data_IF_553314904433
#
_entry.id   IF_553314904433
#
_cell.length_a   1.000
_cell.length_b   1.000
_cell.length_c   1.000
_cell.angle_alpha   90.00
_cell.angle_beta   90.00
_cell.angle_gamma   90.00
#
_symmetry.space_group_name_H-M   'P 1'
#
loop_
_entity.id
_entity.type
_entity.pdbx_description
1 polymer ?
#
# COMPACT_ATOMS: atom_id res chain seq x y z
N UNK A 1 -3.99 9.11 5.45
CA UNK A 1 -3.80 9.98 4.79
C UNK A 1 -4.43 9.33 3.10
N UNK A 2 -5.13 9.69 2.21
CA UNK A 2 -5.06 8.85 1.01
C UNK A 2 -5.56 9.26 -0.02
N UNK A 3 -5.87 8.55 -1.10
CA UNK A 3 -6.31 8.24 -2.45
C UNK A 3 -7.29 7.63 -3.25
N UNK A 4 -8.25 7.89 -3.92
CA UNK A 4 -8.95 7.59 -4.36
C UNK A 4 -8.65 7.07 -5.53
N UNK A 5 -9.03 6.16 -6.85
CA UNK A 5 -9.13 5.97 -7.84
C UNK A 5 -10.32 6.26 -8.40
N UNK A 6 -10.56 7.55 -9.28
CA UNK A 6 -11.47 7.98 -8.95
C UNK A 6 -11.93 8.93 -7.75
N UNK A 7 -13.70 8.91 -7.65
CA UNK A 7 -14.27 10.07 -7.01
C UNK A 7 -14.07 9.93 -5.45
N UNK A 8 -13.08 10.14 -4.57
CA UNK A 8 -13.03 10.17 -3.25
C UNK A 8 -14.80 10.33 -2.37
N UNK A 9 -15.67 10.88 -3.25
CA UNK A 9 -17.02 10.89 -2.72
C UNK A 9 -17.94 9.36 -3.09
N UNK A 10 -17.26 9.25 -4.08
CA UNK A 10 -17.97 7.53 -4.55
C UNK A 10 -17.74 6.64 -3.39
N UNK A 11 -15.89 6.65 -3.28
CA UNK A 11 -15.46 5.71 -1.89
C UNK A 11 -16.37 5.72 -0.58
N UNK A 12 -16.21 6.95 -0.02
CA UNK A 12 -16.62 7.56 0.94
C UNK A 12 -18.72 7.09 1.27
N UNK A 13 -19.04 7.33 0.18
CA UNK A 13 -20.73 6.49 0.25
C UNK A 13 -20.73 5.64 0.39
N UNK A 14 -20.17 4.63 0.32
CA UNK A 14 -19.89 3.00 0.76
C UNK A 14 -20.08 3.22 1.88
N UNK A 15 -21.05 2.07 2.56
CA UNK A 15 -21.17 1.63 3.88
C UNK A 15 -20.53 0.28 3.86
N UNK A 16 -19.40 0.58 4.81
CA UNK A 16 -19.23 -1.01 5.59
C UNK A 16 -20.06 -1.89 6.31
N UNK A 17 -20.09 -3.25 5.86
CA UNK A 17 -20.54 -4.00 6.38
C UNK A 17 -20.80 -4.08 7.96
N UNK A 18 -19.53 -4.05 8.76
CA UNK A 18 -19.04 -4.42 9.76
C UNK A 18 -18.79 -3.09 11.02
N UNK A 19 -17.51 -2.45 9.81
CA UNK A 19 -17.40 -1.38 10.62
C UNK A 19 -18.49 0.27 10.78
N UNK A 20 -18.28 1.16 11.53
CA UNK A 20 -18.65 2.14 11.64
C UNK A 20 -18.49 3.54 10.28
N UNK A 21 -18.10 3.51 9.56
CA UNK A 21 -17.68 4.18 8.60
C UNK A 21 -16.46 3.58 7.32
N UNK A 22 -16.58 4.17 6.33
CA UNK A 22 -15.46 3.32 5.07
C UNK A 22 -14.27 4.04 5.73
N UNK A 23 -14.27 5.23 6.26
CA UNK A 23 -12.81 6.10 7.32
C UNK A 23 -12.39 4.84 8.17
N UNK A 24 -13.22 4.43 8.79
CA UNK A 24 -12.52 3.46 9.92
C UNK A 24 -12.55 1.94 9.22
N UNK A 25 -13.03 1.91 8.29
CA UNK A 25 -12.56 0.53 7.52
C UNK A 25 -10.99 0.75 6.71
N UNK A 26 -11.16 1.83 5.89
CA UNK A 26 -9.79 2.23 5.60
C UNK A 26 -8.48 2.18 6.60
N UNK A 27 -8.91 2.96 7.78
CA UNK A 27 -8.05 2.93 8.90
C UNK A 27 -7.45 1.30 9.30
N UNK A 28 -8.82 0.36 9.55
CA UNK A 28 -8.41 -1.00 10.23
C UNK A 28 -7.70 -1.48 9.09
N UNK A 29 -7.51 -1.42 7.87
CA UNK A 29 -6.62 -2.14 6.42
C UNK A 29 -5.63 -1.39 7.13
N UNK A 30 -4.94 -0.18 7.61
CA UNK A 30 -3.72 0.26 7.63
C UNK A 30 -3.10 -0.51 8.40
N UNK A 31 -3.84 -0.59 9.88
CA UNK A 31 -3.50 -0.99 11.42
C UNK A 31 -2.96 -2.63 11.38
N UNK A 32 -3.53 -3.40 9.85
CA UNK A 32 -3.19 -4.96 9.82
C UNK A 32 -1.44 -4.63 9.23
N UNK A 33 -0.80 -3.46 9.10
CA UNK A 33 0.45 -3.33 9.26
C UNK A 33 1.73 -3.71 7.61
N UNK A 34 0.55 -4.33 6.83
CA UNK A 34 0.51 -4.43 5.13
C UNK A 34 0.62 -3.64 4.45
N UNK A 35 0.13 -2.60 5.00
CA UNK A 35 -0.26 -1.17 3.77
C UNK A 35 0.46 -0.26 4.12
N UNK A 36 0.75 0.74 3.46
CA UNK A 36 1.35 2.11 3.56
C UNK A 36 0.81 3.09 4.53
N UNK A 37 0.92 3.10 5.71
CA UNK A 37 0.46 4.11 6.63
C UNK A 37 0.81 5.51 6.57
N UNK A 38 0.09 6.89 6.16
CA UNK A 38 0.76 8.10 5.60
C UNK A 38 0.12 8.91 6.59
N UNK A 39 0.08 9.47 8.00
CA UNK A 39 -0.10 10.56 8.79
C UNK A 39 -0.10 12.17 8.02
N UNK A 40 -0.91 13.16 8.11
CA UNK A 40 -0.44 13.89 6.83
C UNK A 40 0.57 14.90 7.49
N UNK A 41 0.99 14.39 8.84
CA UNK A 41 2.85 15.36 8.84
C UNK A 41 3.44 14.55 7.74
N UNK A 42 3.81 13.23 7.82
CA UNK A 42 4.74 12.48 7.29
C UNK A 42 4.14 12.45 5.91
N UNK A 43 3.20 13.19 4.84
CA UNK A 43 3.37 13.45 3.72
C UNK A 43 3.47 15.00 3.90
N UNK A 44 3.37 15.91 5.10
CA UNK A 44 4.05 17.39 4.61
C UNK A 44 5.81 17.01 4.62
N UNK A 45 6.22 16.20 5.34
CA UNK A 45 7.42 15.94 5.32
C UNK A 45 8.03 15.35 4.10
N UNK A 46 7.21 14.62 3.38
CA UNK A 46 7.92 13.71 2.00
C UNK A 46 7.68 15.23 1.17
N UNK A 47 6.41 15.91 1.15
CA UNK A 47 6.58 16.84 -0.06
C UNK A 47 7.98 18.59 0.24
N UNK A 48 7.77 18.41 1.21
CA UNK A 48 9.41 19.05 1.52
C UNK A 48 10.77 19.03 0.95
N UNK A 49 10.78 17.76 1.16
CA UNK A 49 12.15 16.69 0.95
C UNK A 49 13.03 16.99 -0.26
N UNK A 50 14.00 16.88 -0.17
CA UNK A 50 14.74 16.88 -1.28
C UNK A 50 13.98 16.95 -2.71
N UNK A 51 13.32 15.78 -2.60
CA UNK A 51 13.20 15.24 -3.74
C UNK A 51 11.91 15.74 -4.27
N UNK A 52 10.65 16.80 -2.84
CA UNK A 52 9.14 16.80 -3.42
C UNK A 52 8.79 15.70 -3.93
N UNK A 53 9.00 14.12 -3.68
CA UNK A 53 7.81 13.32 -3.56
C UNK A 53 7.26 12.09 -2.34
N UNK A 54 6.49 12.21 -2.99
CA UNK A 54 5.49 11.20 -1.55
C UNK A 54 4.23 9.90 -2.39
N UNK A 55 4.92 8.94 -1.65
CA UNK A 55 3.66 7.85 -1.92
C UNK A 55 2.52 7.90 -0.72
N UNK A 56 1.22 7.96 -1.53
CA UNK A 56 -0.04 7.51 -0.74
C UNK A 56 -0.40 6.59 -0.69
N UNK A 57 -1.37 5.61 -0.01
CA UNK A 57 -2.19 4.97 -0.10
C UNK A 57 -3.30 5.17 -0.86
N UNK A 58 -3.41 3.87 -2.27
CA UNK A 58 -4.42 3.98 -3.61
C UNK A 58 -5.45 3.11 -3.24
N UNK A 59 -6.78 3.39 -2.76
CA UNK A 59 -8.20 2.75 -2.69
C UNK A 59 -8.80 2.86 -3.93
N UNK A 60 -9.35 1.94 -4.21
CA UNK A 60 -10.16 1.32 -5.43
C UNK A 60 -11.75 0.53 -4.88
N UNK A 61 -12.49 0.74 -5.54
CA UNK A 61 -13.47 0.25 -5.10
C UNK A 61 -13.43 -1.40 -6.29
N UNK A 62 -13.54 -2.53 -5.22
CA UNK A 62 -13.85 -4.12 -5.94
C UNK A 62 -14.88 -4.03 -6.72
N UNK A 63 -14.57 -4.92 -7.75
CA UNK A 63 -16.22 -5.18 -8.17
C UNK A 63 -16.62 -6.25 -7.28
N UNK A 64 -18.19 -6.86 -7.09
CA UNK A 64 -19.02 -8.19 -5.96
C UNK A 64 -17.90 -9.20 -6.68
N UNK A 65 -17.75 -10.28 -5.39
CA UNK A 65 -16.60 -10.94 -5.87
C UNK A 65 -18.05 -12.30 -6.54
N UNK A 66 -19.00 -12.30 -6.17
CA UNK A 66 -19.75 -13.52 -6.80
C UNK A 66 -21.13 -12.80 -7.16
N UNK A 67 -22.12 -13.67 -8.18
CA UNK A 67 -23.87 -13.48 -8.47
C UNK A 67 -24.93 -13.63 -7.16
N UNK A 68 -24.37 -14.28 -6.52
CA UNK A 68 -24.77 -14.78 -5.24
C UNK A 68 -24.70 -14.73 -3.91
N UNK A 69 -24.78 -13.14 -3.74
CA UNK A 69 -24.60 -12.67 -2.64
C UNK A 69 -24.92 -10.80 -2.79
N UNK A 70 -25.12 -9.67 -1.60
CA UNK A 70 -25.41 -8.83 -2.05
C UNK A 70 -24.41 -8.35 -2.29
N UNK A 71 -24.54 -7.54 -3.54
CA UNK A 71 -23.45 -7.04 -4.70
C UNK A 71 -22.55 -5.62 -3.94
N UNK A 72 -22.02 -6.24 -2.63
CA UNK A 72 -21.12 -5.35 -2.02
C UNK A 72 -19.71 -4.88 -2.40
N UNK A 73 -19.83 -3.46 -3.71
CA UNK A 73 -18.78 -3.32 -3.81
C UNK A 73 -18.32 -2.47 -2.51
N UNK A 74 -16.70 -2.53 -2.25
CA UNK A 74 -15.52 -2.21 -1.49
C UNK A 74 -14.70 -2.12 -1.65
N UNK A 75 -14.55 -0.66 -0.94
CA UNK A 75 -13.28 0.07 -1.27
C UNK A 75 -12.05 -0.73 -0.45
N UNK A 76 -10.51 -0.56 -1.33
CA UNK A 76 -9.86 -1.34 -0.43
C UNK A 76 -8.80 -1.04 -1.13
N UNK A 77 -7.58 -0.98 -0.39
CA UNK A 77 -6.13 -0.51 -0.35
C UNK A 77 -5.53 -1.59 -1.62
N UNK A 78 -5.18 -0.73 -2.86
CA UNK A 78 -4.66 -1.80 -4.33
C UNK A 78 -3.48 -0.57 -4.47
N UNK A 79 -2.05 -1.19 -3.63
CA UNK A 79 -0.79 -0.10 -3.51
C UNK A 79 -0.75 1.00 -3.30
N UNK A 80 0.06 2.06 -4.13
CA UNK A 80 0.02 3.24 -3.73
C UNK A 80 0.32 4.10 -5.30
N UNK A 81 -0.39 5.47 -4.88
CA UNK A 81 -0.08 6.57 -5.27
C UNK A 81 1.69 7.34 -5.30
N UNK A 82 1.90 7.69 -6.67
CA UNK A 82 3.26 8.17 -6.47
C UNK A 82 3.20 9.93 -6.98
N UNK A 83 3.49 10.82 -6.15
CA UNK A 83 3.53 11.93 -6.37
C UNK A 83 4.55 12.76 -6.07
N UNK A 84 5.19 13.79 -7.17
CA UNK A 84 6.16 14.53 -7.68
C UNK A 84 6.01 16.20 -7.62
N UNK A 85 5.91 16.80 -6.90
CA UNK A 85 6.12 18.23 -7.40
C UNK A 85 4.44 18.71 -6.93
N UNK A 86 3.85 17.85 -5.75
CA UNK A 86 2.68 17.94 -5.89
C UNK A 86 1.47 17.42 -6.78
N UNK A 87 2.05 16.93 -7.83
CA UNK A 87 1.43 16.18 -8.89
C UNK A 87 1.31 14.05 -9.11
N UNK A 88 0.21 13.64 -8.87
CA UNK A 88 0.52 12.39 -8.89
C UNK A 88 0.94 11.99 -10.82
N UNK A 89 1.98 11.19 -10.40
CA UNK A 89 2.67 10.73 -11.71
C UNK A 89 2.91 9.22 -11.73
N UNK A 90 2.20 8.63 -11.24
CA UNK A 90 2.29 6.82 -11.25
C UNK A 90 1.73 6.63 -9.93
N UNK A 91 1.43 5.12 -10.52
CA UNK A 91 0.97 4.34 -9.24
C UNK A 91 2.01 2.82 -9.49
N UNK A 92 2.16 2.59 -7.86
CA UNK A 92 2.86 0.64 -7.65
C UNK A 92 1.38 0.29 -7.08
N UNK A 93 1.62 -0.83 -7.71
CA UNK A 93 0.44 -2.16 -6.89
C UNK A 93 0.82 -2.31 -5.85
N UNK A 94 0.37 -3.37 -5.03
CA UNK A 94 0.72 -3.56 -4.23
C UNK A 94 1.65 -4.42 -3.65
N UNK A 95 2.02 -5.44 -5.02
CA UNK A 95 3.70 -6.09 -4.78
C UNK A 95 4.85 -5.50 -4.33
N UNK A 96 4.86 -4.48 -5.75
CA UNK A 96 5.67 -3.55 -5.84
C UNK A 96 6.32 -2.28 -4.62
N UNK A 97 4.84 -2.03 -3.70
CA UNK A 97 4.45 -1.09 -2.37
C UNK A 97 4.92 -2.01 -1.80
N UNK A 98 4.63 -3.34 -1.23
CA UNK A 98 5.31 -4.67 -0.07
C UNK A 98 7.01 -4.38 -0.16
N UNK A 99 7.42 -4.15 -1.24
CA UNK A 99 8.69 -4.20 -1.94
C UNK A 99 9.59 -3.34 -1.46
N UNK A 100 9.13 -1.94 -1.86
CA UNK A 100 9.58 -0.54 -1.23
C UNK A 100 9.68 -0.55 0.60
N UNK A 101 8.33 -1.01 0.76
CA UNK A 101 8.25 -0.68 2.22
C UNK A 101 9.34 -1.61 3.36
N UNK A 102 9.78 -2.94 2.39
CA UNK A 102 10.46 -4.19 2.90
C UNK A 102 11.78 -3.51 2.62
N UNK A 103 12.54 -2.39 1.38
CA UNK A 103 13.44 -2.00 1.67
C UNK A 103 13.57 -0.80 2.24
N UNK A 104 12.74 0.14 2.90
CA UNK A 104 12.94 0.98 3.81
C UNK A 104 12.47 1.03 4.75
N UNK A 105 12.33 -0.85 5.41
CA UNK A 105 12.33 -1.52 6.87
C UNK A 105 11.95 -0.76 7.90
N UNK A 106 10.12 -0.69 6.83
CA UNK A 106 9.12 -0.28 7.37
C UNK A 106 8.45 -1.38 7.75
N UNK A 107 8.05 -2.64 7.06
CA UNK A 107 8.07 -3.65 6.96
C UNK A 107 8.21 -4.76 8.38
N UNK A 108 7.81 -5.07 9.52
CA UNK A 108 8.27 -5.99 10.38
C UNK A 108 7.65 -7.30 10.17
N UNK A 109 6.85 -7.25 9.69
CA UNK A 109 6.69 -8.94 9.40
C UNK A 109 5.83 -8.75 8.16
N UNK A 110 6.17 -9.51 7.31
CA UNK A 110 5.54 -9.89 5.95
C UNK A 110 5.33 -11.49 5.77
N UNK A 111 4.17 -11.46 5.12
CA UNK A 111 3.66 -13.02 5.00
C UNK A 111 3.85 -13.73 2.95
N UNK A 112 5.04 -14.35 2.33
CA UNK A 112 4.94 -14.83 1.57
C UNK A 112 4.34 -16.01 1.29
N UNK A 113 3.07 -16.13 0.28
CA UNK A 113 2.94 -17.18 -0.18
C UNK A 113 2.71 -17.72 -1.47
N UNK A 114 3.31 -18.66 -2.00
CA UNK A 114 3.76 -19.03 -3.04
C UNK A 114 3.23 -20.44 -3.56
N UNK A 115 3.31 -20.99 -4.74
CA UNK A 115 3.56 -22.88 -5.28
C UNK A 115 4.32 -22.83 -5.39
N UNK A 116 4.68 -24.04 -4.56
CA UNK A 116 5.89 -24.95 -4.40
C UNK A 116 6.48 -25.22 -5.74
N UNK A 117 7.64 -25.72 -6.54
CA UNK A 117 7.69 -26.16 -7.68
C UNK A 117 7.91 -27.80 -8.02
N UNK A 118 7.47 -28.38 -6.74
CA UNK A 118 7.31 -29.41 -6.25
C UNK A 118 5.89 -29.95 -5.10
N UNK A 119 4.76 -30.40 -5.54
CA UNK A 119 3.71 -30.90 -4.85
C UNK A 119 2.78 -30.04 -4.76
N UNK A 120 1.85 -30.30 -4.28
CA UNK A 120 0.47 -29.57 -4.68
C UNK A 120 0.07 -28.66 -3.39
N UNK A 121 -0.35 -27.26 -3.71
CA UNK A 121 -1.11 -26.32 -3.09
C UNK A 121 -0.22 -24.93 -2.38
N UNK A 122 -0.57 -24.35 -1.89
CA UNK A 122 -0.06 -22.99 -0.98
C UNK A 122 0.93 -23.41 -0.33
N UNK A 123 2.19 -22.80 0.28
CA UNK A 123 3.12 -22.66 0.90
C UNK A 123 2.76 -21.17 1.53
N UNK A 124 2.60 -21.12 2.81
CA UNK A 124 2.49 -19.20 3.10
C UNK A 124 4.28 -19.61 4.20
N UNK A 125 4.70 -18.38 4.40
CA UNK A 125 6.05 -17.74 5.46
C UNK A 125 5.74 -16.75 5.97
N UNK A 126 5.44 -16.91 7.31
CA UNK A 126 5.70 -15.80 8.05
C UNK A 126 7.11 -15.07 8.52
N UNK A 127 7.51 -14.49 7.95
CA UNK A 127 9.15 -13.76 7.66
C UNK A 127 9.22 -12.50 8.71
N UNK A 128 10.06 -12.66 9.75
CA UNK A 128 10.54 -10.95 10.40
C UNK A 128 11.29 -10.59 9.79
N UNK A 129 11.10 -9.46 9.53
CA UNK A 129 12.46 -8.63 8.41
C UNK A 129 12.90 -7.91 9.56
N UNK A 130 14.59 -7.38 8.84
CA UNK A 130 15.34 -5.86 9.03
C UNK A 130 16.10 -5.79 8.33
N UNK A 131 15.57 -4.82 7.47
CA UNK A 131 16.39 -4.16 6.37
C UNK A 131 17.08 -3.42 6.57
N UNK A 132 18.74 -3.34 6.17
CA UNK A 132 19.54 -1.87 6.41
C UNK A 132 20.30 -1.23 4.92
N UNK A 133 19.83 -0.56 4.18
CA UNK A 133 20.61 -0.09 3.30
C UNK A 133 21.79 0.60 3.01
N UNK A 134 22.85 -0.20 2.95
CA UNK A 134 24.13 0.74 2.98
C UNK A 134 24.94 1.16 1.78
N UNK A 135 24.26 2.62 0.90
CA UNK A 135 24.36 3.21 -0.17
C UNK A 135 26.20 3.02 -0.25
N UNK A 136 26.18 2.78 -1.72
CA UNK A 136 28.47 2.86 -1.66
C UNK A 136 28.36 3.53 -2.72
N UNK A 137 29.45 4.62 -2.68
CA UNK A 137 29.51 5.90 -3.64
C UNK A 137 30.75 5.51 -4.42
N UNK A 138 31.06 4.98 -5.41
CA UNK A 138 31.94 4.67 -6.38
C UNK A 138 32.30 5.93 -7.73
N UNK A 139 33.51 6.67 -7.41
CA UNK A 139 33.18 7.58 -8.76
C UNK A 139 32.41 8.43 -9.11
N UNK A 140 31.91 8.69 -7.61
CA UNK A 140 30.81 9.71 -8.02
C UNK A 140 29.25 9.59 -8.25
N UNK A 141 28.98 8.53 -8.47
CA UNK A 141 27.53 7.81 -9.09
C UNK A 141 27.34 6.71 -7.48
N UNK A 142 26.16 7.03 -7.65
CA UNK A 142 25.56 5.76 -6.65
C UNK A 142 25.42 4.50 -7.54
N UNK A 143 26.10 3.28 -6.85
CA UNK A 143 26.11 2.03 -7.55
C UNK A 143 24.86 1.17 -6.72
N UNK A 144 23.53 0.69 -6.70
CA UNK A 144 22.82 0.20 -5.95
C UNK A 144 22.62 -1.34 -6.75
#
# INVERSE_FOLDING_TARGET
>A
MFVSQGSAKNVLEHQPPLEHSTASALREMTDLHSILDVPIKSLAQMLAGKSGAAALPLVVILPPGQPTGPNQRSPYVKGSAVFKKGRMIGRIDEDVTKSVLLLRNEMRMNTVTFTPKEGHGLVSLALKSKTKLLPRIKDGQNQD
#
